data_IF_278281083870
#
_entry.id   IF_278281083870
#
_cell.length_a   1.000
_cell.length_b   1.000
_cell.length_c   1.000
_cell.angle_alpha   90.00
_cell.angle_beta   90.00
_cell.angle_gamma   90.00
#
_symmetry.space_group_name_H-M   'P 1'
#
loop_
_entity.id
_entity.type
_entity.pdbx_description
1 polymer ?
#
# COMPACT_ATOMS: atom_id res chain seq x y z
N UNK A 1 -14.56 -1.77 -7.59
CA UNK A 1 -15.06 -3.06 -8.48
C UNK A 1 -13.93 -3.55 -8.75
N UNK A 2 -13.62 -4.59 -8.29
CA UNK A 2 -12.57 -5.62 -8.42
C UNK A 2 -11.87 -5.48 -9.88
N UNK A 3 -13.03 -5.95 -11.16
CA UNK A 3 -12.89 -6.35 -12.20
C UNK A 3 -12.58 -4.88 -12.95
N UNK A 4 -12.36 -4.03 -13.06
CA UNK A 4 -10.99 -3.36 -13.75
C UNK A 4 -9.72 -3.02 -13.83
N UNK A 5 -8.98 -3.58 -12.54
CA UNK A 5 -8.05 -3.88 -12.13
C UNK A 5 -7.34 -5.28 -12.76
N UNK A 6 -8.31 -5.97 -13.24
CA UNK A 6 -8.05 -7.65 -13.16
C UNK A 6 -8.08 -7.35 -15.16
N UNK A 7 -8.72 -6.93 -15.47
CA UNK A 7 -8.61 -6.27 -16.79
C UNK A 7 -7.35 -5.58 -17.19
N UNK A 8 -6.93 -4.81 -16.40
CA UNK A 8 -5.78 -4.11 -16.81
C UNK A 8 -4.27 -4.83 -16.50
N UNK A 9 -4.85 -5.99 -15.60
CA UNK A 9 -3.19 -7.05 -15.80
C UNK A 9 -3.24 -7.14 -16.41
N UNK A 10 -4.34 -8.03 -16.67
CA UNK A 10 -4.15 -8.80 -18.21
C UNK A 10 -4.06 -8.23 -19.57
N UNK A 11 -4.44 -7.41 -19.78
CA UNK A 11 -3.96 -6.14 -20.70
C UNK A 11 -2.65 -5.96 -20.71
N UNK A 12 -1.84 -5.83 -19.65
CA UNK A 12 -0.76 -5.31 -19.61
C UNK A 12 0.45 -6.66 -20.09
N UNK A 13 -0.35 -7.64 -19.15
CA UNK A 13 0.47 -8.85 -19.38
C UNK A 13 0.50 -9.66 -20.96
N UNK A 14 -0.69 -9.15 -21.56
CA UNK A 14 -0.12 -9.21 -22.87
C UNK A 14 0.32 -8.69 -23.81
N UNK A 15 0.51 -7.74 -23.29
CA UNK A 15 1.87 -6.36 -24.64
C UNK A 15 3.20 -6.31 -23.62
N UNK A 16 3.49 -6.80 -22.46
CA UNK A 16 4.94 -7.18 -21.59
C UNK A 16 5.23 -8.39 -21.79
N UNK A 17 6.31 -8.92 -21.04
CA UNK A 17 7.00 -9.88 -20.76
C UNK A 17 6.44 -11.19 -19.94
N UNK A 18 4.99 -10.76 -19.52
CA UNK A 18 4.54 -11.65 -18.86
C UNK A 18 5.19 -12.09 -17.68
N UNK A 19 4.97 -11.23 -16.75
CA UNK A 19 5.83 -11.20 -15.35
C UNK A 19 4.87 -11.75 -14.21
N UNK A 20 3.37 -11.88 -14.19
CA UNK A 20 2.36 -11.71 -12.94
C UNK A 20 2.64 -13.30 -13.09
N UNK A 21 3.22 -14.16 -11.65
CA UNK A 21 2.91 -15.53 -11.70
C UNK A 21 1.34 -15.88 -11.29
N UNK A 22 1.18 -14.77 -10.49
CA UNK A 22 -0.40 -15.10 -9.49
C UNK A 22 -0.97 -13.96 -9.01
N UNK A 23 -2.59 -13.75 -9.37
CA UNK A 23 -3.13 -13.11 -8.75
C UNK A 23 -4.40 -13.89 -8.04
N UNK A 24 -3.90 -13.03 -6.38
CA UNK A 24 -5.41 -13.45 -5.28
C UNK A 24 -6.37 -12.44 -5.13
N UNK A 25 -7.34 -12.62 -5.16
CA UNK A 25 -8.76 -12.09 -4.76
C UNK A 25 -9.18 -12.03 -3.84
N UNK A 26 -8.87 -11.20 -2.81
CA UNK A 26 -9.80 -11.36 -1.07
C UNK A 26 -10.95 -11.24 -1.11
N UNK A 27 -11.81 -11.89 -1.10
CA UNK A 27 -13.42 -11.45 -0.89
C UNK A 27 -13.33 -11.21 0.88
N UNK A 28 -13.82 -10.33 1.19
CA UNK A 28 -13.66 -9.77 2.38
C UNK A 28 -15.18 -9.74 3.36
N UNK A 29 -15.98 -9.82 2.56
CA UNK A 29 -17.56 -9.72 2.57
C UNK A 29 -18.02 -10.40 1.59
N UNK A 30 -19.22 -11.27 1.70
CA UNK A 30 -19.93 -11.87 1.09
C UNK A 30 -19.82 -11.68 -0.75
N UNK A 31 -19.34 -12.76 -1.22
CA UNK A 31 -18.56 -12.74 -2.77
C UNK A 31 -19.85 -11.81 -3.41
N UNK A 32 -19.38 -10.46 -3.97
CA UNK A 32 -19.88 -10.16 -5.12
C UNK A 32 -19.90 -10.87 -6.50
N UNK A 33 -20.68 -11.26 -6.92
CA UNK A 33 -20.50 -11.80 -8.46
C UNK A 33 -19.00 -11.32 -9.09
N UNK A 34 -18.47 -12.03 -9.47
CA UNK A 34 -16.13 -11.21 -9.91
C UNK A 34 -16.06 -12.33 -11.04
N UNK A 35 -15.88 -11.92 -12.00
CA UNK A 35 -15.16 -13.02 -12.86
C UNK A 35 -13.57 -12.75 -13.71
N UNK A 36 -12.74 -13.27 -13.53
CA UNK A 36 -11.47 -13.21 -13.47
C UNK A 36 -11.11 -13.53 -15.82
N UNK A 37 -10.70 -12.31 -16.32
CA UNK A 37 -9.85 -12.46 -17.61
C UNK A 37 -9.11 -13.62 -18.04
N UNK A 38 -9.70 -14.76 -18.98
CA UNK A 38 -9.35 -15.76 -19.53
C UNK A 38 -7.90 -15.67 -19.28
N UNK A 39 -7.24 -15.10 -20.39
CA UNK A 39 -5.55 -14.86 -19.84
C UNK A 39 -5.11 -14.78 -18.68
N UNK A 40 -5.99 -14.77 -17.46
CA UNK A 40 -5.81 -14.80 -16.08
C UNK A 40 -6.05 -15.81 -15.56
N UNK A 41 -6.63 -16.81 -16.31
CA UNK A 41 -7.64 -18.12 -15.62
C UNK A 41 -7.00 -19.20 -14.54
N UNK A 42 -5.95 -19.48 -15.30
CA UNK A 42 -5.27 -19.85 -14.93
C UNK A 42 -4.16 -20.24 -13.90
N UNK A 43 -4.20 -18.49 -13.64
CA UNK A 43 -3.15 -17.90 -12.07
C UNK A 43 -3.82 -16.98 -11.11
N UNK A 44 -4.96 -17.01 -11.60
CA UNK A 44 -6.37 -16.23 -10.61
C UNK A 44 -6.73 -16.93 -10.06
N UNK A 45 -6.52 -16.49 -8.08
CA UNK A 45 -7.25 -17.14 -7.15
C UNK A 45 -8.34 -16.41 -6.20
N UNK A 46 -9.30 -17.10 -5.57
CA UNK A 46 -10.28 -16.73 -4.81
C UNK A 46 -9.87 -16.72 -3.37
N UNK A 47 -9.86 -15.96 -2.96
CA UNK A 47 -9.28 -15.77 -0.92
C UNK A 47 -10.74 -15.98 -0.24
N UNK A 48 -11.52 -16.85 0.03
CA UNK A 48 -12.98 -15.85 0.87
C UNK A 48 -12.95 -16.13 2.95
N UNK A 49 -13.07 -14.95 3.20
CA UNK A 49 -13.33 -15.04 4.36
C UNK A 49 -14.65 -15.61 4.79
N UNK A 50 -14.70 -15.95 5.66
CA UNK A 50 -15.78 -16.54 6.99
C UNK A 50 -16.21 -15.41 7.60
N UNK A 51 -15.13 -14.49 8.48
CA UNK A 51 -15.49 -13.11 8.68
C UNK A 51 -15.26 -12.34 8.05
N UNK A 52 -15.38 -10.90 8.38
CA UNK A 52 -14.25 -10.15 7.88
C UNK A 52 -13.38 -9.68 8.70
N UNK A 53 -12.11 -9.40 8.09
CA UNK A 53 -11.07 -8.77 8.49
C UNK A 53 -10.47 -7.72 8.13
N UNK A 54 -9.23 -7.58 8.44
CA UNK A 54 -8.41 -5.93 8.71
C UNK A 54 -8.01 -5.96 7.08
N UNK A 55 -7.80 -5.15 6.37
CA UNK A 55 -6.70 -5.00 5.50
C UNK A 55 -5.45 -5.53 5.23
N UNK A 56 -4.35 -5.45 6.25
CA UNK A 56 -3.16 -6.09 6.80
C UNK A 56 -3.65 -7.48 6.74
N UNK A 57 -4.80 -7.80 8.00
CA UNK A 57 -5.05 -9.10 7.51
C UNK A 57 -5.25 -10.22 6.15
N UNK A 58 -6.28 -9.24 5.74
CA UNK A 58 -5.99 -10.07 4.13
C UNK A 58 -4.97 -10.26 3.14
N UNK A 59 -3.66 -8.90 3.39
CA UNK A 59 -2.94 -9.07 2.31
C UNK A 59 -1.78 -10.01 3.46
N UNK A 60 -1.59 -10.44 4.21
CA UNK A 60 -0.72 -10.99 5.15
C UNK A 60 -1.56 -13.18 4.77
N UNK A 61 -2.84 -13.05 4.73
CA UNK A 61 -3.39 -14.34 4.16
C UNK A 61 -2.98 -14.73 2.86
N UNK A 62 -3.10 -13.51 1.69
CA UNK A 62 -2.70 -13.88 0.52
C UNK A 62 -1.55 -14.03 0.40
N UNK A 63 0.10 -13.44 1.06
CA UNK A 63 0.99 -13.38 1.12
C UNK A 63 1.42 -14.87 1.84
N UNK A 64 0.56 -15.86 1.79
CA UNK A 64 1.08 -16.69 2.60
C UNK A 64 1.37 -17.95 1.14
N UNK A 65 0.83 -17.12 0.26
CA UNK A 65 0.38 -18.02 -1.48
C UNK A 65 1.63 -17.70 -2.13
N UNK A 66 2.65 -16.57 -1.26
CA UNK A 66 4.03 -16.35 -2.38
C UNK A 66 4.96 -16.71 -2.29
N UNK A 67 5.20 -17.46 -3.69
CA UNK A 67 6.75 -17.84 -3.52
C UNK A 67 7.74 -17.33 -4.88
N UNK A 68 6.94 -15.73 -5.05
CA UNK A 68 7.91 -14.72 -5.87
C UNK A 68 8.80 -13.51 -5.29
N UNK A 69 9.74 -13.08 -5.58
CA UNK A 69 10.35 -12.30 -4.68
C UNK A 69 9.68 -10.96 -4.88
N UNK A 70 8.98 -10.47 -5.50
CA UNK A 70 7.85 -9.23 -4.75
C UNK A 70 6.48 -10.05 -4.91
N UNK A 71 5.36 -9.64 -3.93
CA UNK A 71 4.30 -9.20 -3.75
C UNK A 71 3.47 -7.63 -3.37
N UNK A 72 2.97 -8.05 -5.08
CA UNK A 72 1.87 -6.75 -5.16
C UNK A 72 0.79 -6.60 -3.85
N UNK A 73 0.92 -5.42 -3.06
CA UNK A 73 -0.57 -4.59 -2.52
C UNK A 73 -1.18 -3.94 -3.47
N UNK A 74 -2.25 -4.18 -3.70
CA UNK A 74 -3.34 -3.22 -4.54
C UNK A 74 -4.70 -3.06 -4.32
N UNK A 75 -4.93 -2.31 -4.20
CA UNK A 75 -6.65 -1.93 -3.83
C UNK A 75 -7.47 -1.77 -5.24
N UNK A 76 -8.73 -2.20 -5.40
CA UNK A 76 -9.55 -2.77 -6.88
C UNK A 76 -9.97 -1.37 -7.10
N UNK A 77 -9.81 -0.74 -7.11
CA UNK A 77 -9.57 1.03 -7.79
C UNK A 77 -8.54 1.96 -8.42
N UNK A 78 -7.65 0.93 -8.19
CA UNK A 78 -6.47 1.34 -9.40
C UNK A 78 -6.41 0.71 -10.31
N UNK A 79 -6.36 1.86 -11.49
CA UNK A 79 -6.36 1.25 -12.79
C UNK A 79 -5.10 1.78 -13.36
N UNK A 80 -4.05 0.48 -14.50
CA UNK A 80 -3.15 0.36 -14.61
C UNK A 80 -2.93 0.89 -16.62
N UNK A 81 -2.16 1.77 -17.14
CA UNK A 81 -2.00 1.81 -18.38
C UNK A 81 -1.11 1.13 -18.88
N UNK A 82 0.37 0.57 -18.17
CA UNK A 82 1.26 -0.08 -18.81
C UNK A 82 1.88 -1.23 -17.35
N UNK A 83 2.99 -1.74 -17.82
CA UNK A 83 3.98 -2.88 -17.11
C UNK A 83 4.51 -1.86 -16.20
N UNK A 84 3.60 -1.54 -14.77
CA UNK A 84 4.17 -1.00 -13.96
C UNK A 84 5.35 -1.96 -13.06
N UNK A 85 4.81 -3.22 -12.70
CA UNK A 85 5.55 -4.16 -12.05
C UNK A 85 7.22 -4.13 -12.84
N UNK A 86 7.10 -4.11 -13.90
CA UNK A 86 8.64 -4.33 -14.36
C UNK A 86 9.00 -2.97 -14.25
N UNK A 87 8.07 -1.92 -14.47
CA UNK A 87 9.09 -0.64 -14.47
C UNK A 87 9.61 0.08 -12.89
N UNK A 88 8.52 -0.87 -11.98
CA UNK A 88 9.43 -0.39 -10.72
C UNK A 88 10.42 -1.31 -10.28
N UNK A 89 10.37 -2.69 -10.49
CA UNK A 89 11.88 -3.43 -10.46
C UNK A 89 13.16 -3.38 -11.11
N UNK A 90 12.66 -2.91 -12.08
CA UNK A 90 13.92 -2.23 -13.16
C UNK A 90 14.50 -0.94 -12.08
N UNK A 91 13.68 -0.23 -11.57
CA UNK A 91 14.50 0.72 -10.52
C UNK A 91 14.67 0.70 -8.88
N UNK A 92 14.43 -0.86 -9.17
CA UNK A 92 14.83 -1.41 -7.34
C UNK A 92 16.14 -1.80 -6.98
N UNK A 93 16.66 -0.90 -5.59
CA UNK A 93 18.18 -1.46 -5.58
C UNK A 93 17.75 -2.81 -4.47
N UNK A 94 18.99 -3.47 -4.05
CA UNK A 94 19.54 -4.58 -3.08
C UNK A 94 18.11 -4.63 -1.52
N UNK A 95 18.59 -3.10 -1.43
CA UNK A 95 18.13 -2.54 0.00
C UNK A 95 16.53 -1.98 0.16
N UNK A 96 15.81 -2.02 -1.01
CA UNK A 96 14.48 -1.73 -1.13
C UNK A 96 13.61 -2.64 -0.77
N UNK A 97 12.74 -2.66 0.50
CA UNK A 97 11.54 -3.40 0.55
C UNK A 97 10.36 -2.74 -0.40
N UNK A 98 10.14 -1.86 -0.38
CA UNK A 98 8.98 -1.23 -0.77
C UNK A 98 9.48 -0.15 -2.17
N UNK A 99 8.34 -0.68 -3.14
CA UNK A 99 8.22 0.31 -4.82
C UNK A 99 6.86 0.68 -4.75
N UNK A 100 6.62 2.16 -4.40
CA UNK A 100 5.42 2.43 -5.28
C UNK A 100 5.49 3.87 -5.81
N UNK A 101 4.52 3.66 -6.73
CA UNK A 101 4.25 4.42 -7.69
C UNK A 101 3.63 5.75 -7.58
N UNK A 102 3.46 7.04 -8.76
CA UNK A 102 2.70 7.95 -8.58
C UNK A 102 1.08 7.51 -8.43
N UNK A 103 0.54 8.43 -7.41
CA UNK A 103 -1.18 7.66 -7.88
C UNK A 103 -1.40 9.01 -8.08
N UNK A 104 -2.18 8.90 -9.36
CA UNK A 104 -3.40 10.11 -10.25
C UNK A 104 -4.03 9.84 -9.84
N UNK A 105 -4.99 11.02 -9.60
CA UNK A 105 -5.97 11.25 -9.32
C UNK A 105 -6.88 11.59 -10.84
N UNK A 106 -7.53 10.41 -11.17
CA UNK A 106 -8.80 10.77 -12.31
C UNK A 106 -9.09 11.29 -12.75
N UNK A 107 -9.39 12.65 -12.25
CA UNK A 107 -10.27 13.42 -12.70
C UNK A 107 -9.40 14.91 -12.75
N UNK A 108 -8.30 14.96 -12.20
CA UNK A 108 -7.61 15.71 -11.82
C UNK A 108 -5.98 15.67 -13.19
N UNK A 109 -5.62 14.28 -12.95
CA UNK A 109 -4.49 14.10 -13.16
C UNK A 109 -3.13 14.60 -12.67
N UNK A 110 -3.88 15.03 -11.07
CA UNK A 110 -2.87 15.14 -10.15
C UNK A 110 -2.28 14.24 -8.70
N UNK A 111 -0.79 13.82 -8.95
CA UNK A 111 -0.58 13.24 -8.21
C UNK A 111 -0.61 13.51 -6.66
N UNK A 112 -0.92 12.33 -6.01
CA UNK A 112 -1.25 11.93 -4.63
C UNK A 112 -0.02 12.82 -3.78
N UNK A 113 -0.60 13.77 -2.38
CA UNK A 113 0.84 14.28 -1.82
C UNK A 113 1.43 13.41 -1.32
N UNK A 114 2.50 13.50 -0.68
CA UNK A 114 3.59 12.56 -0.10
C UNK A 114 3.67 13.31 1.37
N UNK A 115 3.40 11.53 2.04
CA UNK A 115 2.87 11.73 2.92
C UNK A 115 4.32 11.91 4.47
N UNK A 116 3.81 12.51 5.06
CA UNK A 116 4.21 13.11 6.62
C UNK A 116 4.33 11.84 7.47
N UNK A 117 5.11 12.12 8.57
CA UNK A 117 4.65 11.42 9.89
C UNK A 117 3.35 11.54 10.35
N UNK A 118 2.69 10.58 10.60
CA UNK A 118 0.81 10.37 11.44
C UNK A 118 1.44 10.94 12.84
N UNK A 119 1.94 12.33 13.18
CA UNK A 119 1.81 12.88 14.91
C UNK A 119 0.71 13.35 15.18
N UNK A 120 0.32 13.29 16.12
CA UNK A 120 -1.14 13.82 16.60
C UNK A 120 -0.99 15.29 15.98
N UNK A 121 -0.41 16.13 15.98
CA UNK A 121 -0.31 17.64 15.44
C UNK A 121 -0.63 17.70 13.81
N UNK A 122 0.08 16.61 13.18
CA UNK A 122 -0.32 16.46 11.96
C UNK A 122 -1.57 15.51 11.40
N UNK A 123 -1.85 15.03 12.17
CA UNK A 123 -3.49 14.77 12.05
C UNK A 123 -4.22 16.06 11.83
N UNK A 124 -4.24 16.38 13.08
CA UNK A 124 -4.76 17.89 13.30
C UNK A 124 -4.74 18.85 12.10
N UNK A 125 -2.95 19.70 11.88
CA UNK A 125 -2.78 20.44 11.03
C UNK A 125 -3.08 20.72 9.95
N UNK A 126 -3.15 19.04 9.33
CA UNK A 126 -3.25 18.48 7.67
C UNK A 126 -4.90 19.62 7.47
N UNK A 127 -5.86 19.20 8.20
CA UNK A 127 -6.86 20.25 8.09
C UNK A 127 -7.34 21.44 8.59
N UNK A 128 -5.88 22.41 8.45
CA UNK A 128 -6.09 24.07 8.56
C UNK A 128 -5.64 24.59 7.16
N UNK A 129 -5.79 25.58 6.90
CA UNK A 129 -5.36 26.23 5.87
C UNK A 129 -4.03 26.64 5.94
N UNK A 130 -3.39 26.62 4.60
CA UNK A 130 -1.73 26.71 4.01
C UNK A 130 -0.93 25.47 4.59
N UNK A 131 -1.42 24.63 5.38
CA UNK A 131 -0.84 23.09 5.12
C UNK A 131 -0.30 22.57 4.07
N UNK A 132 0.92 22.13 3.72
CA UNK A 132 2.11 21.76 3.12
C UNK A 132 2.45 20.59 3.28
N UNK A 133 2.20 20.00 1.79
CA UNK A 133 2.61 18.18 2.17
C UNK A 133 4.21 17.83 2.45
N UNK A 134 4.39 16.93 2.83
CA UNK A 134 5.93 17.06 3.00
C UNK A 134 6.98 17.01 1.48
N UNK A 135 8.18 17.43 1.79
CA UNK A 135 9.06 17.36 0.44
C UNK A 135 9.87 16.04 -0.10
N UNK A 136 9.39 14.62 1.08
CA UNK A 136 9.36 13.52 0.52
C UNK A 136 8.38 12.60 1.79
N UNK A 137 8.03 11.57 1.12
CA UNK A 137 7.53 11.03 1.59
C UNK A 137 8.02 9.72 2.67
N UNK A 138 7.40 10.35 3.97
CA UNK A 138 7.86 9.58 5.30
C UNK A 138 7.27 7.84 5.39
N UNK A 139 6.21 7.92 4.27
CA UNK A 139 5.51 6.26 4.08
C UNK A 139 4.96 6.10 3.13
N UNK A 140 4.87 5.01 2.50
CA UNK A 140 3.98 4.55 1.20
C UNK A 140 2.88 4.42 1.42
N UNK A 141 1.47 4.72 0.59
CA UNK A 141 0.17 4.53 0.90
C UNK A 141 -0.15 2.46 0.68
N UNK A 142 -0.69 2.01 1.35
CA UNK A 142 -1.47 0.55 0.77
C UNK A 142 -2.34 0.50 -0.13
N UNK A 143 -2.43 1.84 -0.96
CA UNK A 143 -3.52 1.52 -2.41
C UNK A 143 -2.28 1.05 -3.13
N UNK A 144 -1.58 1.25 -3.23
CA UNK A 144 -0.24 0.26 -4.30
C UNK A 144 1.17 0.51 -3.78
N UNK A 145 1.12 -0.88 -3.35
CA UNK A 145 2.57 -1.21 -2.84
C UNK A 145 3.42 -2.66 -3.46
N UNK A 146 4.48 -2.28 -4.47
CA UNK A 146 4.84 -3.49 -4.74
C UNK A 146 6.27 -3.71 -3.60
N UNK A 147 5.96 -4.95 -2.80
CA UNK A 147 6.63 -5.45 -1.78
C UNK A 147 7.78 -6.79 -1.93
N UNK A 148 9.40 -6.63 -1.66
CA UNK A 148 10.34 -7.54 -1.10
C UNK A 148 9.60 -8.56 -0.29
N UNK A 149 9.44 -9.97 -1.13
CA UNK A 149 8.73 -10.58 -0.22
C UNK A 149 9.83 -11.12 1.07
N UNK A 150 11.10 -11.45 0.77
CA UNK A 150 11.96 -11.32 2.25
C UNK A 150 11.79 -9.89 3.35
N UNK A 151 12.03 -9.44 2.72
CA UNK A 151 11.42 -7.92 3.84
C UNK A 151 10.25 -7.97 4.48
N UNK A 152 9.22 -8.23 3.85
CA UNK A 152 8.20 -8.72 4.03
C UNK A 152 7.62 -9.77 5.75
N UNK A 153 8.42 -10.69 4.95
CA UNK A 153 8.52 -11.53 6.26
C UNK A 153 9.71 -11.26 7.25
N UNK A 154 10.40 -10.69 7.08
CA UNK A 154 11.45 -10.04 7.92
C UNK A 154 10.97 -9.66 8.85
N UNK A 155 9.71 -8.70 8.61
CA UNK A 155 8.66 -8.03 9.90
C UNK A 155 7.66 -8.43 10.37
N UNK A 156 7.20 -9.52 9.58
CA UNK A 156 5.52 -9.96 9.88
C UNK A 156 4.78 -9.81 9.60
N UNK A 157 5.09 -9.45 8.12
CA UNK A 157 4.09 -8.62 7.20
C UNK A 157 3.18 -7.43 8.12
N UNK A 158 1.61 -7.33 7.61
CA UNK A 158 0.91 -6.12 8.33
C UNK A 158 0.65 -6.79 9.63
N UNK A 159 0.59 -5.83 10.76
CA UNK A 159 -0.08 -5.73 12.09
C UNK A 159 -1.40 -6.02 12.12
N UNK A 160 -1.84 -7.36 12.04
CA UNK A 160 -3.17 -7.57 12.44
C UNK A 160 -4.02 -6.87 13.03
N UNK A 161 -3.28 -6.25 14.43
CA UNK A 161 -4.66 -5.86 15.15
C UNK A 161 -4.69 -4.57 14.69
N UNK A 162 -4.60 -4.12 13.63
CA UNK A 162 -5.14 -3.03 12.47
C UNK A 162 -6.28 -3.54 11.94
N UNK A 163 -7.65 -3.24 12.00
CA UNK A 163 -8.46 -3.27 11.46
C UNK A 163 -8.38 -2.47 9.69
N UNK A 164 -8.10 -1.61 10.22
CA UNK A 164 -8.10 -0.77 9.02
C UNK A 164 -7.47 0.81 9.32
N UNK A 165 -6.42 1.46 8.01
CA UNK A 165 -6.13 2.73 8.31
C UNK A 165 -4.51 2.47 9.30
N UNK A 166 -3.36 3.30 9.14
CA UNK A 166 -2.34 2.94 9.91
C UNK A 166 -1.61 1.96 9.58
N UNK A 167 -1.61 1.13 9.49
CA UNK A 167 -1.61 -0.24 9.06
C UNK A 167 -0.36 -0.49 7.83
N UNK A 168 -0.57 0.57 7.10
CA UNK A 168 0.86 0.68 5.88
C UNK A 168 2.14 1.69 6.48
N UNK A 169 1.24 2.53 7.82
CA UNK A 169 2.32 3.64 8.18
C UNK A 169 3.10 2.22 8.62
N UNK A 170 2.44 1.58 10.10
CA UNK A 170 3.13 0.48 10.86
C UNK A 170 4.11 -0.21 9.91
N UNK A 171 3.51 -0.42 9.06
CA UNK A 171 4.91 -1.25 7.55
C UNK A 171 5.82 -0.64 7.28
N UNK A 172 5.63 0.33 6.77
CA UNK A 172 6.98 1.28 6.45
C UNK A 172 7.76 1.45 7.37
N UNK A 173 7.60 2.16 9.14
CA UNK A 173 8.14 2.17 9.93
C UNK A 173 8.72 1.00 10.10
N UNK A 174 8.31 -0.64 10.33
CA UNK A 174 8.98 -1.54 11.25
C UNK A 174 9.68 -2.19 9.55
N UNK A 175 9.48 -2.24 8.42
CA UNK A 175 10.57 -2.02 7.83
C UNK A 175 12.08 -1.19 7.72
N UNK A 176 11.86 0.03 7.72
CA UNK A 176 12.74 1.07 7.64
C UNK A 176 13.60 0.69 8.75
N UNK A 177 12.61 0.48 10.17
CA UNK A 177 13.31 0.20 11.39
C UNK A 177 14.20 -1.25 11.18
N UNK A 178 13.85 -2.09 10.49
CA UNK A 178 15.07 -2.93 9.88
C UNK A 178 15.58 -3.19 8.95
N UNK A 179 16.16 -1.95 8.75
CA UNK A 179 17.07 -1.47 8.04
C UNK A 179 16.67 -1.20 6.46
N UNK A 180 15.47 -1.55 5.98
CA UNK A 180 15.02 -1.63 4.67
C UNK A 180 14.95 0.02 4.12
N UNK A 181 14.89 0.26 2.67
CA UNK A 181 14.17 1.61 2.32
C UNK A 181 12.98 0.86 1.56
N UNK A 182 12.33 2.77 1.32
CA UNK A 182 10.82 2.41 0.73
C UNK A 182 11.35 3.87 -0.33
N UNK A 183 11.33 2.90 -1.53
CA UNK A 183 11.37 4.08 -2.43
C UNK A 183 9.93 4.35 -3.31
N UNK A 184 9.82 5.80 -3.44
CA UNK A 184 8.86 6.22 -4.08
C UNK A 184 9.49 6.80 -5.78
N UNK A 185 8.62 6.07 -6.86
CA UNK A 185 9.53 6.17 -8.43
C UNK A 185 7.73 6.72 -8.58
N UNK A 186 8.31 8.58 -9.49
CA UNK A 186 6.93 9.01 -9.61
C UNK A 186 6.75 8.80 -10.96
N UNK A 187 8.44 8.34 -12.03
CA UNK A 187 8.12 8.24 -13.42
C UNK A 187 6.98 6.91 -13.72
N UNK A 188 6.90 6.33 -12.40
CA UNK A 188 5.70 5.25 -12.72
C UNK A 188 4.28 5.59 -12.06
N UNK A 189 3.85 5.60 -13.13
CA UNK A 189 2.01 6.58 -12.94
C UNK A 189 0.99 5.14 -13.10
N UNK A 190 0.24 5.40 -12.09
CA UNK A 190 -0.97 4.61 -11.75
C UNK A 190 -2.14 5.63 -11.28
N UNK A 191 -3.36 5.25 -12.52
CA UNK A 191 -4.47 6.26 -11.81
C UNK A 191 -5.32 5.56 -10.33
N UNK A 192 -5.58 6.50 -9.54
CA UNK A 192 -6.26 5.38 -8.20
C UNK A 192 -7.62 6.94 -8.10
N UNK A 193 -8.79 6.02 -8.34
CA UNK A 193 -9.77 6.64 -7.93
C UNK A 193 -9.96 7.13 -6.71
N UNK A 194 -9.45 7.17 -5.82
CA UNK A 194 -9.60 7.78 -4.12
C UNK A 194 -11.03 7.68 -3.77
N UNK A 195 -11.88 6.56 -3.48
CA UNK A 195 -13.25 6.66 -3.12
C UNK A 195 -13.05 7.47 -2.04
N UNK A 196 -13.46 8.65 -2.15
CA UNK A 196 -13.49 9.84 -0.70
C UNK A 196 -15.00 9.15 -0.42
N UNK A 197 -15.63 8.22 -0.54
CA UNK A 197 -16.80 7.81 0.11
C UNK A 197 -16.48 7.63 1.38
N UNK A 198 -15.77 7.89 1.97
CA UNK A 198 -15.48 7.48 3.52
C UNK A 198 -16.94 8.59 4.07
N UNK A 199 -17.87 8.03 3.82
CA UNK A 199 -19.29 8.59 3.98
C UNK A 199 -18.76 8.30 6.23
N UNK A 200 -19.25 9.84 6.35
CA UNK A 200 -18.66 9.91 7.59
C UNK A 200 -19.68 8.90 8.68
N UNK A 201 -19.77 7.86 8.72
CA UNK A 201 -19.86 6.47 9.68
C UNK A 201 -19.21 6.38 10.50
N UNK A 202 -19.95 6.14 11.88
CA UNK A 202 -19.40 6.49 13.20
C UNK A 202 -18.15 5.51 13.21
N UNK A 203 -18.35 4.05 12.67
CA UNK A 203 -17.58 3.00 11.95
C UNK A 203 -16.55 3.26 11.89
N UNK A 204 -16.38 3.91 11.10
CA UNK A 204 -15.03 4.16 10.02
C UNK A 204 -14.41 5.21 11.06
N UNK A 205 -14.79 6.02 11.85
CA UNK A 205 -14.35 6.90 12.49
C UNK A 205 -13.42 6.08 13.76
N UNK A 206 -14.17 5.36 14.68
CA UNK A 206 -14.15 4.74 15.76
C UNK A 206 -12.38 3.37 15.45
N UNK A 207 -12.70 3.40 13.65
CA UNK A 207 -11.77 2.42 13.94
C UNK A 207 -10.10 3.44 13.24
N UNK A 208 -10.71 4.44 12.45
CA UNK A 208 -9.45 5.68 12.51
C UNK A 208 -8.93 6.13 14.15
N UNK A 209 -9.59 6.03 14.78
CA UNK A 209 -9.42 6.68 15.97
C UNK A 209 -8.74 5.39 16.84
N UNK A 210 -9.14 4.17 16.59
CA UNK A 210 -8.38 3.06 17.36
C UNK A 210 -7.01 2.85 16.85
N UNK A 211 -6.84 2.88 15.70
CA UNK A 211 -5.22 2.56 14.85
C UNK A 211 -4.88 3.68 15.31
N UNK A 212 -5.32 4.66 15.60
CA UNK A 212 -4.07 6.13 15.76
C UNK A 212 -3.67 5.66 17.15
N UNK A 213 -4.54 5.68 18.33
CA UNK A 213 -4.53 5.09 19.25
C UNK A 213 -2.96 4.06 19.35
N UNK A 214 -3.49 2.88 18.90
CA UNK A 214 -2.64 1.80 18.89
C UNK A 214 -1.10 2.32 18.16
N UNK A 215 -0.86 3.24 16.84
CA UNK A 215 0.15 3.70 16.55
C UNK A 215 0.71 4.19 17.54
N UNK A 216 -0.15 5.54 18.17
CA UNK A 216 0.84 6.29 18.78
C UNK A 216 1.19 5.43 20.57
N UNK A 217 0.46 4.67 20.77
CA UNK A 217 0.90 3.44 21.96
C UNK A 217 2.24 2.23 21.55
N UNK A 218 2.30 2.27 20.11
CA UNK A 218 3.55 1.71 19.47
C UNK A 218 4.68 2.10 19.81
N UNK A 219 5.92 1.18 19.99
CA UNK A 219 7.04 1.76 20.34
C UNK A 219 8.14 1.92 18.79
N UNK A 220 6.98 0.96 17.85
CA UNK A 220 7.51 1.42 16.46
C UNK A 220 7.40 2.86 15.98
N UNK A 221 6.26 3.69 15.78
CA UNK A 221 5.96 5.01 15.65
C UNK A 221 6.91 5.36 16.50
N UNK A 222 7.05 5.70 17.45
CA UNK A 222 8.63 6.71 18.41
C UNK A 222 10.30 6.24 17.76
N UNK A 223 10.45 5.00 17.81
CA UNK A 223 11.51 4.37 17.27
C UNK A 223 11.65 5.07 16.02
N UNK A 224 10.90 4.92 14.80
CA UNK A 224 11.02 5.40 13.30
C UNK A 224 10.83 7.42 13.63
N UNK A 225 10.48 7.73 14.27
CA UNK A 225 10.60 8.97 14.20
C UNK A 225 11.47 9.73 15.06
N UNK A 226 12.28 8.71 15.49
CA UNK A 226 13.71 9.13 16.09
C UNK A 226 14.70 8.85 15.08
N UNK A 227 14.58 7.66 14.54
CA UNK A 227 15.14 7.67 12.87
C UNK A 227 15.60 8.60 12.17
N UNK A 228 14.13 9.14 11.80
CA UNK A 228 13.84 10.13 11.02
C UNK A 228 14.10 11.67 11.67
N UNK A 229 14.15 11.71 12.22
CA UNK A 229 15.24 12.95 13.40
C UNK A 229 16.64 12.99 13.09
N UNK A 230 16.63 12.14 13.17
CA UNK A 230 18.22 11.63 13.51
C UNK A 230 18.91 11.61 11.69
N UNK A 231 18.22 11.01 11.15
CA UNK A 231 18.49 11.01 9.55
C UNK A 231 18.31 12.78 9.04
N UNK A 232 17.37 13.43 9.64
CA UNK A 232 17.18 14.77 9.14
C UNK A 232 18.39 15.71 9.65
N UNK A 233 18.87 15.24 11.12
CA UNK A 233 20.26 16.14 11.33
C UNK A 233 21.32 15.51 11.08
N UNK A 234 21.72 14.50 9.81
CA UNK A 234 22.69 13.96 9.63
C UNK A 234 22.91 14.79 8.15
N UNK A 235 21.94 14.66 7.63
CA UNK A 235 21.81 15.55 6.29
C UNK A 235 21.68 16.76 6.19
N UNK A 236 22.00 17.76 7.69
CA UNK A 236 22.02 19.35 7.48
C UNK A 236 23.83 19.25 7.94
N UNK A 237 23.95 18.26 8.40
CA UNK A 237 25.10 18.70 9.07
C UNK A 237 26.63 17.98 7.60
#
# INVERSE_FOLDING_TARGET
>A
MVQGLLWDIAAVESRGSGGVERVLVTHNLAPSRWSCPDTLASRCRSIENAHQKGFGANHNAAFSQCATAWFAVLNPDIRLSSDVFSQLIAQASADDAVLAPALLDPDTGEAAPNRGLLTPWEVLRRRLPGWKPAGAPAWLPGAFLLIRAEAFRQVGGFDERYFLYAEDFDLCARLRLAGWKLRYVPEVQVSHAAQRASHVRWRYLRWHLQSLWRLWSGRAFWRYRALLRDEARRARA
#
